data_IF_847473350920
#
_entry.id   IF_847473350920
#
_cell.length_a   1.000
_cell.length_b   1.000
_cell.length_c   1.000
_cell.angle_alpha   90.00
_cell.angle_beta   90.00
_cell.angle_gamma   90.00
#
_symmetry.space_group_name_H-M   'P 1'
#
loop_
_entity.id
_entity.type
_entity.pdbx_description
1 polymer ?
#
# COMPACT_ATOMS: atom_id res chain seq x y z
N UNK A 1 19.21 -19.79 3.23
CA UNK A 1 17.32 -19.30 3.10
C UNK A 1 17.64 -17.81 3.20
N UNK A 2 16.88 -17.10 2.77
CA UNK A 2 16.54 -15.54 2.79
C UNK A 2 15.89 -15.45 4.34
N UNK A 3 16.55 -15.05 5.32
CA UNK A 3 15.90 -14.76 6.49
C UNK A 3 14.29 -14.69 6.32
N UNK A 4 13.25 -15.33 7.31
CA UNK A 4 12.40 -14.97 7.16
C UNK A 4 12.40 -13.64 8.75
N UNK A 5 11.91 -12.64 8.01
CA UNK A 5 11.60 -11.22 9.02
C UNK A 5 11.31 -10.16 8.16
N UNK A 6 11.38 -10.33 6.89
CA UNK A 6 11.15 -8.85 6.05
C UNK A 6 10.15 -8.30 6.06
N UNK A 7 10.21 -6.94 7.11
CA UNK A 7 8.59 -5.97 6.89
C UNK A 7 8.22 -5.82 5.93
N UNK A 8 7.00 -5.97 5.70
CA UNK A 8 6.03 -5.66 4.30
C UNK A 8 5.31 -4.43 4.60
N UNK A 9 5.04 -3.41 3.74
CA UNK A 9 3.52 -2.93 3.37
C UNK A 9 3.39 -3.07 2.42
N UNK A 10 1.89 -3.41 3.30
CA UNK A 10 0.52 -3.81 2.44
C UNK A 10 -0.08 -2.53 1.70
N UNK A 11 -0.40 -2.04 0.45
CA UNK A 11 -0.85 -1.65 0.46
C UNK A 11 -2.16 -1.75 -0.42
N UNK A 12 -3.54 -1.13 0.17
CA UNK A 12 -4.39 -2.04 -0.54
C UNK A 12 -5.27 -0.95 -1.56
N UNK A 13 -5.52 -1.46 -2.41
CA UNK A 13 -6.21 -0.37 -3.33
C UNK A 13 -7.72 -0.77 -4.16
N UNK A 14 -8.20 0.33 -3.98
CA UNK A 14 -10.14 0.01 -4.91
C UNK A 14 -9.63 -0.31 -5.94
N UNK A 15 -9.98 -1.22 -6.61
CA UNK A 15 -9.87 -1.64 -7.70
C UNK A 15 -11.09 -1.00 -8.57
N UNK A 16 -11.94 -0.86 -8.57
CA UNK A 16 -13.02 0.11 -8.59
C UNK A 16 -12.74 1.35 -9.50
N UNK A 17 -11.92 1.77 -8.88
CA UNK A 17 -11.14 3.16 -9.02
C UNK A 17 -11.25 3.32 -10.71
N UNK A 18 -10.00 1.89 -10.91
CA UNK A 18 -9.34 1.69 -12.41
C UNK A 18 -10.82 1.19 -13.42
N UNK A 19 -11.27 -0.04 -12.87
CA UNK A 19 -12.26 -0.26 -13.77
C UNK A 19 -13.78 0.28 -14.11
N UNK A 20 -14.21 0.65 -13.09
CA UNK A 20 -15.54 1.52 -13.01
C UNK A 20 -15.71 2.73 -13.15
N UNK A 21 -15.03 3.63 -11.81
CA UNK A 21 -14.39 4.88 -12.01
C UNK A 21 -13.94 5.49 -13.12
N UNK A 22 -13.12 4.86 -13.98
CA UNK A 22 -12.15 5.33 -14.66
C UNK A 22 -10.79 5.65 -14.57
N UNK A 23 -10.78 6.03 -13.45
CA UNK A 23 -9.57 6.77 -12.85
C UNK A 23 -8.38 6.30 -13.56
N UNK A 24 -7.17 7.18 -13.85
CA UNK A 24 -5.96 6.49 -13.97
C UNK A 24 -4.99 6.30 -13.38
N UNK A 25 -4.22 4.78 -13.64
CA UNK A 25 -2.77 4.27 -12.96
C UNK A 25 -2.17 5.05 -12.45
N UNK A 26 -2.05 6.29 -12.75
CA UNK A 26 -1.48 7.56 -12.00
C UNK A 26 -2.22 8.23 -10.96
N UNK A 27 -3.18 8.23 -11.03
CA UNK A 27 -3.83 8.96 -10.31
C UNK A 27 -4.04 7.94 -9.06
N UNK A 28 -4.11 6.68 -8.94
CA UNK A 28 -4.41 5.31 -8.24
C UNK A 28 -2.91 5.59 -7.56
N UNK A 29 -1.97 5.46 -8.44
CA UNK A 29 -0.42 5.41 -7.80
C UNK A 29 0.15 6.35 -7.24
N UNK A 30 -0.80 7.36 -7.15
CA UNK A 30 -0.37 8.65 -6.49
C UNK A 30 -0.92 8.65 -4.98
N UNK A 31 -2.35 7.82 -5.09
CA UNK A 31 -2.55 7.80 -3.45
C UNK A 31 -2.62 6.62 -3.18
N UNK A 32 -1.55 5.38 -3.58
CA UNK A 32 -0.50 4.59 -2.95
C UNK A 32 0.64 5.27 -2.26
N UNK A 33 0.87 6.09 -3.29
CA UNK A 33 2.21 6.81 -2.43
C UNK A 33 1.90 7.70 -1.54
N UNK A 34 0.71 8.41 -1.47
CA UNK A 34 -0.10 9.17 -0.58
C UNK A 34 0.26 8.59 0.73
N UNK A 35 -0.42 6.83 0.86
CA UNK A 35 -1.01 6.34 1.88
C UNK A 35 0.36 5.66 2.54
N UNK A 36 1.12 5.41 2.14
CA UNK A 36 2.81 4.64 2.23
C UNK A 36 3.31 5.57 2.89
N UNK A 37 3.63 7.40 2.58
CA UNK A 37 3.94 7.87 3.27
C UNK A 37 3.24 8.66 4.83
N UNK A 38 2.09 8.66 4.81
CA UNK A 38 1.07 8.89 5.55
C UNK A 38 1.54 7.96 6.79
N UNK A 39 1.47 6.54 6.50
CA UNK A 39 1.73 5.33 7.56
C UNK A 39 2.87 5.62 8.04
N UNK A 40 3.70 5.88 7.17
CA UNK A 40 5.34 5.98 7.59
C UNK A 40 5.25 7.16 8.65
N UNK A 41 5.12 8.20 8.37
CA UNK A 41 5.01 9.40 9.38
C UNK A 41 3.83 9.46 10.55
N UNK A 42 2.91 8.75 10.35
CA UNK A 42 2.00 8.71 11.35
C UNK A 42 2.53 7.36 12.42
N UNK A 43 3.17 6.37 12.07
CA UNK A 43 3.34 6.06 13.03
C UNK A 43 5.61 5.55 13.30
N UNK A 44 6.01 6.39 12.95
CA UNK A 44 7.23 6.80 12.66
C UNK A 44 8.58 6.92 13.97
N UNK A 45 7.57 6.38 14.92
CA UNK A 45 8.05 5.94 16.65
C UNK A 45 8.09 4.36 16.72
N UNK A 46 6.93 3.75 15.82
CA UNK A 46 6.87 2.36 15.98
C UNK A 46 7.84 2.01 15.88
N UNK A 47 8.82 0.69 16.77
CA UNK A 47 9.67 -0.07 16.82
C UNK A 47 9.20 -0.95 14.87
N UNK A 48 8.29 -1.84 14.72
CA UNK A 48 8.64 -2.18 13.49
C UNK A 48 8.43 -0.99 12.06
N UNK A 49 8.23 0.32 12.49
CA UNK A 49 8.10 1.32 11.40
C UNK A 49 9.56 1.50 10.96
N UNK A 50 10.45 1.67 12.36
CA UNK A 50 11.78 2.75 12.76
C UNK A 50 12.32 1.33 11.62
N UNK A 51 12.42 -0.46 12.06
CA UNK A 51 12.81 -1.26 11.46
C UNK A 51 12.85 -1.82 10.14
N UNK A 52 11.55 -1.16 9.81
CA UNK A 52 11.23 -1.37 8.33
C UNK A 52 11.83 -0.43 7.82
N UNK A 53 12.16 0.90 8.01
CA UNK A 53 12.97 2.12 7.33
C UNK A 53 14.68 2.37 7.99
N UNK A 54 15.02 0.91 8.37
CA UNK A 54 16.31 1.06 8.92
C UNK A 54 17.12 0.29 7.51
N UNK A 55 16.89 -0.45 6.58
CA UNK A 55 17.34 -0.55 5.07
C UNK A 55 16.17 -0.26 3.93
N UNK A 56 16.73 0.83 3.72
CA UNK A 56 16.05 1.90 2.61
C UNK A 56 16.17 0.79 0.85
N UNK A 57 16.75 0.27 0.83
CA UNK A 57 17.46 -0.78 -0.39
C UNK A 57 16.34 -2.09 -0.07
N UNK A 58 15.40 -2.27 1.10
CA UNK A 58 14.38 -3.21 1.32
C UNK A 58 13.24 -3.25 1.75
N UNK A 59 12.81 -1.68 1.55
CA UNK A 59 11.27 -1.18 1.49
C UNK A 59 10.30 -1.81 0.45
N UNK A 60 10.01 -3.22 0.83
CA UNK A 60 9.17 -4.04 0.24
C UNK A 60 7.30 -2.98 0.22
N UNK A 61 6.80 -3.14 -0.80
CA UNK A 61 5.64 -2.57 -1.09
C UNK A 61 5.00 -3.85 -1.47
N UNK A 62 3.61 -4.34 -1.03
CA UNK A 62 2.72 -5.42 -1.94
C UNK A 62 1.54 -4.69 -1.77
N UNK A 63 1.14 -4.46 -2.94
CA UNK A 63 -0.07 -4.00 -3.72
C UNK A 63 -1.55 -5.42 -3.43
N UNK A 64 -2.50 -4.84 -2.45
CA UNK A 64 -3.51 -5.84 -2.78
C UNK A 64 -4.93 -5.00 -3.85
N UNK A 65 -6.02 -5.71 -3.80
CA UNK A 65 -7.16 -4.69 -4.22
C UNK A 65 -8.15 -5.53 -3.60
N UNK A 66 -8.97 -4.89 -3.36
CA UNK A 66 -9.78 -4.76 -2.66
C UNK A 66 -11.00 -3.91 -3.92
N UNK A 67 -12.46 -4.41 -3.64
CA UNK A 67 -13.56 -4.47 -3.93
C UNK A 67 -14.91 -3.29 -3.47
N UNK A 68 -15.32 -2.61 -3.77
CA UNK A 68 -16.85 -2.28 -2.95
C UNK A 68 -18.26 -3.22 -3.22
N UNK A 69 -18.52 -3.51 -2.43
CA UNK A 69 -19.69 -4.47 -2.53
C UNK A 69 -20.82 -4.30 -3.28
N UNK A 70 -21.02 -2.93 -3.10
CA UNK A 70 -22.45 -1.72 -3.58
C UNK A 70 -22.26 -1.74 -4.96
N UNK A 71 -21.40 -2.26 -6.00
CA UNK A 71 -20.86 -2.85 -7.40
C UNK A 71 -21.05 -3.67 -7.89
N UNK A 72 -21.31 -4.77 -7.33
CA UNK A 72 -21.38 -6.29 -7.39
C UNK A 72 -22.86 -6.91 -8.34
N UNK A 73 -23.47 -5.83 -8.14
CA UNK A 73 -24.68 -5.96 -8.57
C UNK A 73 -24.90 -5.45 -10.09
N UNK A 74 -24.51 -5.98 -11.27
CA UNK A 74 -24.87 -6.42 -12.30
C UNK A 74 -24.48 -7.08 -13.23
#
# INVERSE_FOLDING_TARGET
MPGFDARVMYLVLRSDLISDLKWTVGAVATQAAHAATACIWTFREDNEVMEYMNDISRLRKVTLKVWHYLFKKK
#
